data_IF_517567456391
#
_entry.id   IF_517567456391
#
_cell.length_a   1.000
_cell.length_b   1.000
_cell.length_c   1.000
_cell.angle_alpha   90.00
_cell.angle_beta   90.00
_cell.angle_gamma   90.00
#
_symmetry.space_group_name_H-M   'P 1'
#
loop_
_entity.id
_entity.type
_entity.pdbx_description
1 polymer ?
#
# COMPACT_ATOMS: atom_id res chain seq x y z
N UNK A 1 20.33 -22.14 19.89
CA UNK A 1 21.18 -21.79 18.90
C UNK A 1 20.58 -21.47 17.75
N UNK A 2 20.24 -19.83 17.30
CA UNK A 2 19.21 -19.64 16.42
C UNK A 2 20.51 -19.09 15.46
N UNK A 3 20.70 -19.65 14.38
CA UNK A 3 22.02 -19.77 13.05
C UNK A 3 20.99 -18.68 12.14
N UNK A 4 21.71 -17.47 12.70
CA UNK A 4 21.35 -16.17 11.46
C UNK A 4 22.46 -16.99 10.63
N UNK A 5 21.56 -16.78 9.44
CA UNK A 5 22.02 -16.93 8.01
C UNK A 5 22.47 -15.54 7.41
N UNK A 6 23.75 -15.09 6.98
CA UNK A 6 24.35 -14.13 6.90
C UNK A 6 24.24 -13.81 5.68
N UNK A 7 22.63 -12.95 5.77
CA UNK A 7 23.06 -12.49 3.56
C UNK A 7 23.57 -11.57 3.30
N UNK A 8 23.84 -11.89 2.88
CA UNK A 8 24.65 -11.50 1.72
C UNK A 8 24.13 -10.71 0.55
N UNK A 9 23.57 -9.56 0.47
CA UNK A 9 23.87 -9.18 -0.40
C UNK A 9 24.82 -8.85 -1.58
N UNK A 10 24.90 -9.75 -2.75
CA UNK A 10 25.81 -10.16 -3.53
C UNK A 10 25.48 -9.34 -5.25
N UNK A 11 24.71 -8.93 -5.00
CA UNK A 11 24.35 -8.01 -6.22
C UNK A 11 23.31 -6.85 -6.11
N UNK A 12 24.07 -5.49 -6.19
CA UNK A 12 23.06 -4.57 -5.99
C UNK A 12 22.62 -4.69 -7.61
N UNK A 13 21.96 -4.59 -7.79
CA UNK A 13 20.80 -4.57 -9.56
C UNK A 13 21.40 -3.06 -9.78
N UNK A 14 22.59 -3.01 -10.55
CA UNK A 14 22.94 -1.95 -11.46
C UNK A 14 22.53 -2.63 -12.72
N UNK A 15 22.66 -1.08 -13.54
CA UNK A 15 22.25 -1.39 -15.24
C UNK A 15 23.23 -2.30 -15.93
N UNK A 16 22.18 -3.09 -16.23
CA UNK A 16 22.91 -3.99 -17.64
C UNK A 16 23.29 -3.30 -18.26
N UNK A 17 24.67 -4.04 -19.51
CA UNK A 17 25.47 -3.12 -20.40
C UNK A 17 24.59 -3.25 -21.50
N UNK A 18 23.33 -3.84 -21.49
CA UNK A 18 22.36 -3.95 -22.88
C UNK A 18 21.53 -3.15 -22.84
N UNK A 19 21.37 -1.47 -22.30
CA UNK A 19 20.26 -0.43 -22.99
C UNK A 19 19.33 -0.38 -22.12
N UNK A 20 18.96 -0.97 -20.88
CA UNK A 20 17.49 -1.54 -20.01
C UNK A 20 17.58 0.12 -19.55
N UNK A 21 16.32 0.59 -19.62
CA UNK A 21 16.26 1.97 -18.45
C UNK A 21 16.49 1.23 -17.04
N UNK A 22 17.15 2.07 -16.79
CA UNK A 22 17.81 2.29 -15.06
C UNK A 22 16.52 2.27 -14.08
N UNK A 23 16.08 1.52 -12.97
CA UNK A 23 14.71 1.76 -12.19
C UNK A 23 15.53 3.43 -11.76
N UNK A 24 14.34 3.70 -11.79
CA UNK A 24 14.15 4.90 -10.60
C UNK A 24 13.25 4.17 -8.87
N UNK A 25 13.44 4.55 -8.10
CA UNK A 25 13.71 4.73 -7.13
C UNK A 25 12.20 4.35 -7.06
N UNK A 26 11.59 2.69 -6.71
CA UNK A 26 11.07 1.80 -6.69
C UNK A 26 9.75 2.25 -5.04
N UNK A 27 8.63 2.19 -5.41
CA UNK A 27 7.72 2.38 -4.26
C UNK A 27 7.07 1.52 -3.67
N UNK A 28 6.18 0.36 -4.78
CA UNK A 28 5.59 -0.70 -4.14
C UNK A 28 6.07 -1.90 -5.10
N UNK A 29 5.98 -2.67 -3.52
CA UNK A 29 6.50 -4.22 -4.25
C UNK A 29 5.62 -5.08 -3.63
N UNK A 30 5.34 -6.16 -4.47
CA UNK A 30 4.13 -7.52 -4.04
C UNK A 30 5.16 -8.66 -4.12
N UNK A 31 4.53 -10.16 -4.04
CA UNK A 31 4.65 -11.24 -4.26
C UNK A 31 3.85 -12.33 -4.56
N UNK A 32 4.26 -12.70 -6.17
CA UNK A 32 3.32 -13.63 -6.56
C UNK A 32 2.88 -14.87 -5.42
N UNK A 33 2.22 -15.71 -5.52
CA UNK A 33 2.12 -17.15 -4.78
C UNK A 33 3.11 -17.80 -5.76
N UNK A 34 3.55 -17.48 -6.63
CA UNK A 34 4.57 -18.49 -7.63
C UNK A 34 5.77 -17.95 -7.09
N UNK A 35 6.13 -16.82 -6.18
CA UNK A 35 6.98 -16.07 -5.82
C UNK A 35 7.73 -14.99 -7.04
N UNK A 36 7.08 -14.67 -7.97
CA UNK A 36 7.79 -13.81 -8.41
C UNK A 36 7.27 -11.95 -7.90
N UNK A 37 8.34 -11.53 -8.55
CA UNK A 37 8.20 -9.74 -7.38
C UNK A 37 7.91 -8.95 -8.75
N UNK A 38 6.76 -8.47 -7.68
CA UNK A 38 6.19 -7.04 -8.90
C UNK A 38 6.67 -6.23 -8.24
N UNK A 39 7.02 -4.72 -9.19
CA UNK A 39 7.40 -3.62 -8.56
C UNK A 39 6.85 -1.90 -8.99
N UNK A 40 6.45 -1.34 -8.47
CA UNK A 40 5.97 0.04 -9.26
C UNK A 40 7.84 0.64 -9.17
N UNK A 41 7.49 0.64 -10.36
CA UNK A 41 8.87 1.45 -11.01
C UNK A 41 8.63 3.31 -11.21
N UNK A 42 7.94 4.15 -9.72
CA UNK A 42 7.10 4.98 -10.42
C UNK A 42 7.48 5.97 -10.66
N UNK A 43 8.27 6.56 -10.94
CA UNK A 43 8.79 7.93 -12.18
C UNK A 43 9.16 7.32 -13.39
N UNK A 44 9.27 5.74 -13.42
CA UNK A 44 9.31 5.58 -15.20
C UNK A 44 7.71 5.15 -15.13
N UNK A 45 6.72 5.32 -14.50
CA UNK A 45 5.26 5.18 -14.87
C UNK A 45 4.71 3.42 -15.18
N UNK A 46 5.42 2.64 -14.34
CA UNK A 46 5.08 1.20 -15.37
C UNK A 46 5.49 0.27 -13.71
N UNK A 47 5.31 -0.99 -14.04
CA UNK A 47 5.18 -1.90 -13.61
C UNK A 47 6.06 -3.05 -13.94
N UNK A 48 7.06 -3.39 -13.45
CA UNK A 48 8.17 -4.49 -13.87
C UNK A 48 7.72 -5.83 -12.99
N UNK A 49 7.71 -6.71 -13.30
CA UNK A 49 7.70 -8.35 -13.05
C UNK A 49 8.85 -9.20 -13.15
N UNK A 50 9.49 -9.91 -12.54
CA UNK A 50 10.70 -10.12 -12.06
C UNK A 50 10.43 -12.06 -11.68
N UNK A 51 11.23 -12.55 -12.22
CA UNK A 51 10.86 -14.49 -11.33
C UNK A 51 11.79 -14.00 -10.13
N UNK A 52 11.43 -15.58 -9.88
CA UNK A 52 12.25 -15.34 -7.86
C UNK A 52 13.78 -15.36 -8.39
N UNK A 53 14.75 -15.77 -9.49
CA UNK A 53 15.67 -15.29 -9.99
C UNK A 53 16.31 -13.87 -10.10
N UNK A 54 15.13 -12.96 -10.00
CA UNK A 54 15.01 -11.57 -10.47
C UNK A 54 15.79 -11.28 -12.05
N UNK A 55 15.16 -12.73 -13.21
CA UNK A 55 15.25 -11.83 -14.90
C UNK A 55 13.75 -10.99 -14.52
N UNK A 56 14.01 -10.32 -15.08
CA UNK A 56 12.84 -9.61 -15.85
C UNK A 56 11.97 -10.75 -16.93
N UNK A 57 10.59 -10.57 -16.39
CA UNK A 57 10.23 -11.06 -17.03
C UNK A 57 9.08 -10.58 -18.02
N UNK A 58 8.39 -9.13 -17.52
CA UNK A 58 7.62 -8.36 -18.44
C UNK A 58 7.41 -6.99 -17.87
N UNK A 59 7.28 -5.86 -18.54
CA UNK A 59 6.94 -5.05 -17.97
C UNK A 59 5.61 -3.63 -18.73
N UNK A 60 4.72 -3.22 -18.04
CA UNK A 60 3.47 -2.84 -18.54
C UNK A 60 3.48 -1.65 -17.84
N UNK A 61 2.56 -0.56 -18.49
CA UNK A 61 2.01 0.91 -17.76
C UNK A 61 3.09 1.71 -18.91
N UNK A 62 3.06 2.94 -19.06
CA UNK A 62 3.11 4.12 -19.73
C UNK A 62 2.82 5.55 -18.92
N UNK A 63 3.63 6.80 -19.10
CA UNK A 63 3.04 8.13 -18.37
C UNK A 63 1.89 8.83 -19.05
N UNK A 64 0.36 8.06 -18.24
CA UNK A 64 -0.98 8.84 -19.01
C UNK A 64 -2.26 8.84 -18.09
N UNK A 65 -2.87 8.90 -18.46
CA UNK A 65 -4.64 8.47 -18.09
C UNK A 65 -5.59 7.71 -18.41
N UNK A 66 -5.15 7.05 -19.82
CA UNK A 66 -6.49 6.17 -20.51
C UNK A 66 -5.88 5.01 -19.49
N UNK A 67 -6.81 3.80 -19.66
CA UNK A 67 -6.96 2.47 -19.76
C UNK A 67 -4.74 2.08 -19.89
N UNK A 68 -4.94 1.53 -19.06
CA UNK A 68 -2.99 0.82 -19.33
C UNK A 68 -2.26 1.62 -18.94
N UNK A 69 -2.19 3.00 -18.85
CA UNK A 69 -1.21 4.05 -18.33
C UNK A 69 -1.37 4.21 -16.83
N UNK A 70 -0.29 4.85 -16.59
CA UNK A 70 -0.43 4.99 -14.82
C UNK A 70 1.11 6.60 -14.66
N UNK A 71 0.89 7.27 -13.38
CA UNK A 71 0.71 8.25 -12.93
C UNK A 71 1.25 8.18 -11.78
N UNK A 72 2.88 7.76 -11.63
CA UNK A 72 3.31 7.76 -10.12
C UNK A 72 3.10 6.10 -9.72
N UNK A 73 2.88 5.62 -10.14
CA UNK A 73 2.06 4.24 -9.84
C UNK A 73 2.83 3.71 -7.90
N UNK A 74 2.20 3.47 -7.37
CA UNK A 74 2.64 3.30 -5.42
C UNK A 74 2.87 1.89 -5.19
N UNK A 75 1.68 1.60 -4.46
CA UNK A 75 1.42 0.43 -4.09
C UNK A 75 0.79 -0.69 -5.42
N UNK A 76 1.34 -1.87 -4.93
CA UNK A 76 0.65 -3.04 -5.68
C UNK A 76 0.08 -4.69 -4.83
N UNK A 77 -0.74 -4.94 -5.54
CA UNK A 77 -1.21 -6.52 -4.53
C UNK A 77 -1.79 -7.37 -5.99
N UNK A 78 -2.06 -8.82 -5.53
CA UNK A 78 -1.71 -9.45 -6.07
C UNK A 78 -3.11 -10.35 -5.97
N UNK A 79 -4.22 -10.72 -5.89
CA UNK A 79 -5.30 -11.58 -5.86
C UNK A 79 -4.76 -13.15 -6.42
N UNK A 80 -5.63 -13.88 -5.76
CA UNK A 80 -5.38 -15.14 -5.82
C UNK A 80 -5.84 -15.66 -7.05
N UNK A 81 -6.58 -14.94 -7.76
CA UNK A 81 -6.78 -15.46 -9.24
C UNK A 81 -5.41 -14.94 -9.98
N UNK A 82 -4.17 -14.45 -9.29
CA UNK A 82 -3.24 -13.90 -10.45
C UNK A 82 -3.52 -12.40 -10.86
N UNK A 83 -4.83 -11.49 -10.89
CA UNK A 83 -5.34 -10.00 -11.40
C UNK A 83 -4.28 -9.16 -9.97
N UNK A 84 -3.72 -8.22 -11.15
CA UNK A 84 -2.47 -7.15 -10.16
C UNK A 84 -3.45 -5.91 -10.40
N UNK A 85 -3.15 -5.37 -8.87
CA UNK A 85 -4.11 -3.95 -8.47
C UNK A 85 -2.78 -3.23 -8.45
N UNK A 86 -2.71 -1.85 -8.70
CA UNK A 86 -2.05 -1.20 -8.77
C UNK A 86 -2.41 0.42 -8.18
N UNK A 87 -2.33 1.38 -7.12
CA UNK A 87 -2.14 2.80 -6.66
C UNK A 87 -1.93 3.43 -7.52
N UNK A 88 -3.03 4.09 -9.14
CA UNK A 88 -2.31 5.33 -9.97
C UNK A 88 -2.61 6.24 -8.94
N UNK A 89 -1.64 6.40 -8.41
CA UNK A 89 -1.74 7.77 -7.54
C UNK A 89 -2.03 8.92 -7.69
N UNK A 90 -1.57 9.25 -8.97
CA UNK A 90 -1.56 10.66 -9.30
C UNK A 90 -3.04 10.60 -10.16
N UNK A 91 -3.03 9.53 -10.54
CA UNK A 91 -4.51 9.80 -11.16
C UNK A 91 -5.28 9.16 -10.35
N UNK A 92 -5.66 9.29 -8.98
CA UNK A 92 -6.27 9.09 -8.14
C UNK A 92 -7.64 7.88 -8.24
N UNK A 93 -7.16 6.91 -8.63
CA UNK A 93 -7.55 5.50 -9.33
C UNK A 93 -7.07 4.55 -8.73
N UNK A 94 -7.55 3.22 -9.03
CA UNK A 94 -6.71 1.89 -8.67
C UNK A 94 -7.31 1.08 -9.95
N UNK A 95 -6.22 0.59 -10.90
CA UNK A 95 -6.12 -0.14 -12.07
C UNK A 95 -6.38 -1.67 -12.23
N UNK A 96 -6.91 -2.15 -12.34
CA UNK A 96 -6.52 -3.88 -12.72
C UNK A 96 -6.22 -4.24 -14.03
N UNK A 97 -5.30 -5.31 -13.75
CA UNK A 97 -4.46 -5.96 -14.58
C UNK A 97 -5.14 -6.98 -14.79
N UNK A 98 -4.63 -7.98 -15.72
CA UNK A 98 -4.28 -9.49 -15.42
C UNK A 98 -2.72 -9.68 -15.36
N UNK A 99 -2.58 -10.95 -15.08
CA UNK A 99 -1.16 -11.44 -14.53
C UNK A 99 -0.05 -11.23 -15.80
N UNK A 100 -0.94 -11.16 -16.99
CA UNK A 100 0.30 -10.40 -18.53
C UNK A 100 0.24 -8.94 -18.25
N UNK A 101 -0.46 -7.97 -17.52
CA UNK A 101 -0.32 -6.74 -17.88
C UNK A 101 -1.10 -5.73 -18.56
N UNK A 102 -2.55 -6.56 -18.81
CA UNK A 102 -3.28 -6.10 -19.53
C UNK A 102 -4.34 -5.14 -19.13
N UNK A 103 -4.93 -4.40 -19.22
CA UNK A 103 -5.77 -3.74 -17.90
C UNK A 103 -7.10 -4.52 -18.83
N UNK A 104 -7.87 -4.69 -17.09
CA UNK A 104 -8.80 -5.17 -17.41
C UNK A 104 -10.12 -4.14 -16.75
N UNK A 105 -10.16 -3.13 -15.90
CA UNK A 105 -10.65 -2.02 -15.16
C UNK A 105 -10.01 -1.33 -14.59
N UNK A 106 -10.91 0.25 -13.67
CA UNK A 106 -10.50 0.61 -13.01
C UNK A 106 -11.87 1.41 -12.48
N UNK A 107 -10.97 1.64 -11.28
CA UNK A 107 -12.00 2.61 -10.36
C UNK A 107 -11.43 3.54 -9.56
N UNK A 108 -12.48 4.65 -8.88
CA UNK A 108 -12.04 5.67 -8.48
C UNK A 108 -11.55 6.79 -9.00
N UNK A 109 -12.44 8.10 -8.86
CA UNK A 109 -11.65 9.20 -9.07
C UNK A 109 -11.43 10.28 -7.80
N UNK A 110 -10.82 11.14 -8.21
CA UNK A 110 -10.60 12.30 -6.99
C UNK A 110 -11.67 12.99 -6.10
N UNK A 111 -11.00 12.85 -5.08
CA UNK A 111 -12.19 13.30 -3.52
C UNK A 111 -11.98 12.40 -2.72
N UNK A 112 -13.35 12.89 -1.81
CA UNK A 112 -13.06 12.42 -0.53
C UNK A 112 -14.40 11.77 0.16
N UNK A 113 -15.51 11.47 -1.03
CA UNK A 113 -16.65 10.77 -0.83
C UNK A 113 -16.68 9.31 -0.90
N UNK A 114 -17.41 8.22 -0.36
CA UNK A 114 -17.55 6.80 -0.81
C UNK A 114 -17.33 6.59 -2.59
N UNK A 115 -16.40 5.68 -2.81
CA UNK A 115 -15.76 5.07 -4.17
C UNK A 115 -14.54 6.93 -4.47
N UNK A 116 -14.65 7.43 -3.99
CA UNK A 116 -13.42 8.53 -4.30
C UNK A 116 -12.32 8.12 -3.75
N UNK A 117 -11.20 8.63 -4.35
CA UNK A 117 -9.84 8.39 -3.55
C UNK A 117 -8.84 10.04 -3.84
N UNK A 118 -7.93 9.93 -2.90
CA UNK A 118 -7.01 10.85 -2.97
C UNK A 118 -5.28 10.41 -2.57
N UNK A 119 -4.96 10.37 -3.73
CA UNK A 119 -3.37 10.11 -3.71
C UNK A 119 -3.40 8.30 -3.08
N UNK A 120 -3.92 7.27 -3.55
CA UNK A 120 -4.37 6.18 -3.01
C UNK A 120 -2.46 5.58 -3.07
N UNK A 121 -2.27 5.10 -1.99
CA UNK A 121 -1.38 5.25 -1.88
C UNK A 121 -0.31 3.69 -1.48
N UNK A 122 -0.86 2.63 -1.41
CA UNK A 122 -1.03 1.17 -0.75
C UNK A 122 -2.22 0.37 -0.97
N UNK A 123 -2.12 -0.62 -1.39
CA UNK A 123 -3.24 -1.48 -1.64
C UNK A 123 -2.72 -2.89 -0.90
N UNK A 124 -3.73 -3.53 -0.19
CA UNK A 124 -3.65 -4.80 0.59
C UNK A 124 -4.83 -5.47 -0.09
N UNK A 125 -4.81 -6.72 -0.63
CA UNK A 125 -5.77 -7.67 -1.06
C UNK A 125 -5.85 -8.55 0.09
N UNK A 126 -7.21 -8.95 0.56
CA UNK A 126 -7.52 -10.30 1.50
C UNK A 126 -7.60 -11.86 0.65
N UNK A 127 -7.83 -12.73 1.13
CA UNK A 127 -8.41 -14.00 1.10
C UNK A 127 -9.64 -13.71 0.26
N UNK A 128 -10.55 -13.03 0.71
CA UNK A 128 -11.92 -12.66 0.14
C UNK A 128 -12.03 -12.28 -1.10
N UNK A 129 -10.97 -11.11 -1.52
CA UNK A 129 -10.80 -10.48 -2.47
C UNK A 129 -11.16 -8.79 -2.05
N UNK A 130 -11.45 -8.50 -0.92
CA UNK A 130 -11.57 -7.62 -0.16
C UNK A 130 -10.61 -6.44 -0.16
N UNK A 131 -10.55 -5.33 -1.12
CA UNK A 131 -9.04 -4.33 -1.26
C UNK A 131 -9.27 -3.37 0.02
N UNK A 132 -7.91 -3.25 0.36
CA UNK A 132 -8.03 -2.35 1.24
C UNK A 132 -7.18 -0.93 1.16
N UNK A 133 -7.40 0.09 0.48
CA UNK A 133 -7.02 0.97 -0.19
C UNK A 133 -6.51 2.20 0.92
N UNK A 134 -4.94 2.45 0.77
CA UNK A 134 -4.79 3.08 1.69
C UNK A 134 -4.60 4.98 1.03
N UNK A 135 -5.23 5.46 1.43
CA UNK A 135 -5.36 7.43 1.38
C UNK A 135 -4.72 7.82 1.81
N UNK A 136 -3.71 8.42 1.51
CA UNK A 136 -2.86 9.32 1.97
C UNK A 136 -3.20 10.90 2.63
N UNK A 137 -4.04 11.66 1.57
CA UNK A 137 -4.55 13.07 1.75
C UNK A 137 -5.89 12.46 2.33
N UNK A 138 -7.14 11.72 2.06
CA UNK A 138 -7.94 11.64 3.12
C UNK A 138 -8.17 10.83 4.15
N UNK A 139 -6.68 10.40 4.64
CA UNK A 139 -6.18 9.99 5.99
C UNK A 139 -7.08 8.87 6.50
N UNK A 140 -7.20 7.94 5.39
CA UNK A 140 -8.03 6.56 6.19
C UNK A 140 -7.26 5.36 5.16
N UNK A 141 -8.09 4.40 5.73
CA UNK A 141 -8.04 2.98 4.68
C UNK A 141 -9.41 2.88 4.14
N UNK A 142 -9.59 3.02 2.92
CA UNK A 142 -10.89 2.33 1.73
C UNK A 142 -11.14 1.11 1.53
N UNK A 143 -12.08 0.64 1.66
CA UNK A 143 -12.68 -0.69 1.39
C UNK A 143 -13.28 -0.86 0.06
N UNK A 144 -12.86 -1.52 -0.68
CA UNK A 144 -13.35 -2.26 -1.83
C UNK A 144 -13.40 -3.42 -2.25
N UNK A 145 -15.01 -3.76 -2.81
CA UNK A 145 -15.06 -5.52 -3.06
C UNK A 145 -14.34 -5.99 -4.68
N UNK A 146 -13.89 -6.71 -5.42
CA UNK A 146 -12.97 -7.05 -6.02
C UNK A 146 -13.31 -6.45 -7.56
N UNK A 147 -14.74 -5.89 -7.48
CA UNK A 147 -15.23 -5.14 -8.52
C UNK A 147 -15.22 -3.65 -8.66
N UNK A 148 -14.52 -3.33 -7.47
CA UNK A 148 -14.20 -1.71 -7.24
C UNK A 148 -15.49 -0.75 -6.79
N UNK A 149 -16.56 -1.73 -6.00
CA UNK A 149 -17.16 -1.10 -5.57
C UNK A 149 -16.94 -1.24 -3.89
N UNK A 150 -17.08 0.19 -3.82
CA UNK A 150 -16.65 0.83 -2.18
C UNK A 150 -17.63 0.20 -1.25
N UNK A 151 -17.12 -0.47 0.03
CA UNK A 151 -17.63 -1.47 0.78
C UNK A 151 -17.67 -0.20 2.23
N UNK A 152 -17.27 1.08 2.30
CA UNK A 152 -16.76 1.57 2.93
C UNK A 152 -15.53 2.45 3.51
N UNK A 153 -14.82 2.49 4.55
CA UNK A 153 -13.90 3.00 5.06
C UNK A 153 -13.45 2.76 6.95
N UNK A 154 -12.35 3.07 7.08
CA UNK A 154 -11.62 3.31 8.62
C UNK A 154 -11.18 4.47 8.39
N UNK A 155 -10.78 5.40 9.43
CA UNK A 155 -10.08 6.36 9.84
C UNK A 155 -10.19 7.29 9.01
N UNK A 156 -9.87 8.54 10.05
CA UNK A 156 -9.67 10.13 9.89
C UNK A 156 -8.64 10.83 10.32
N UNK A 157 -8.47 11.81 9.60
CA UNK A 157 -7.54 13.19 9.82
C UNK A 157 -7.25 12.74 11.33
N UNK A 158 -6.46 12.49 12.08
CA UNK A 158 -5.96 12.96 13.35
C UNK A 158 -4.68 13.17 14.15
N UNK A 159 -4.12 13.78 14.68
CA UNK A 159 -2.72 13.81 15.03
C UNK A 159 -2.43 12.99 16.77
N UNK A 160 -1.64 12.72 16.98
CA UNK A 160 -1.15 12.07 18.43
C UNK A 160 -1.55 12.78 19.84
N UNK A 161 -1.51 13.81 19.22
CA UNK A 161 -2.33 15.03 20.21
C UNK A 161 -3.30 14.82 20.87
N UNK A 162 -4.66 14.91 19.48
CA UNK A 162 -5.80 14.65 19.77
C UNK A 162 -6.13 13.15 20.20
N UNK A 163 -5.73 12.09 20.26
CA UNK A 163 -5.79 10.81 21.06
C UNK A 163 -5.65 10.99 21.90
N UNK A 164 -4.51 11.45 22.44
CA UNK A 164 -3.85 11.69 24.36
C UNK A 164 -4.85 12.96 24.60
N UNK A 165 -5.59 14.16 23.83
CA UNK A 165 -6.58 14.39 24.75
C UNK A 165 -7.75 14.10 24.73
N UNK A 166 -8.50 13.18 23.58
CA UNK A 166 -9.52 12.22 23.61
C UNK A 166 -9.39 11.19 25.19
N UNK A 167 -8.23 10.58 25.35
CA UNK A 167 -8.37 9.43 26.41
C UNK A 167 -8.66 10.34 27.79
N UNK A 168 -7.30 11.57 28.06
CA UNK A 168 -7.80 12.51 29.35
C UNK A 168 -9.07 12.85 29.48
N UNK A 169 -10.50 13.04 28.05
CA UNK A 169 -11.76 13.72 28.72
C UNK A 169 -12.54 12.40 28.85
N UNK A 170 -12.46 11.29 29.11
CA UNK A 170 -13.16 9.81 29.38
C UNK A 170 -14.35 9.80 28.01
N UNK A 171 -13.54 9.54 26.92
CA UNK A 171 -14.87 9.45 25.80
C UNK A 171 -15.69 7.98 25.91
N UNK A 172 -16.76 8.31 26.20
CA UNK A 172 -18.05 7.15 27.12
C UNK A 172 -17.16 5.76 25.94
N UNK A 173 -17.19 4.71 26.92
CA UNK A 173 -16.56 3.32 26.10
C UNK A 173 -17.32 2.75 24.97
N UNK A 174 -18.32 3.24 24.36
CA UNK A 174 -19.43 2.56 23.84
C UNK A 174 -19.14 3.26 21.94
N UNK A 175 -17.92 4.13 22.28
CA UNK A 175 -18.03 5.03 21.10
C UNK A 175 -16.88 4.51 20.89
N UNK A 176 -16.32 3.07 19.85
CA UNK A 176 -15.04 3.22 19.33
C UNK A 176 -14.60 4.23 18.60
N UNK A 177 -13.91 5.23 19.19
CA UNK A 177 -13.07 6.18 18.19
C UNK A 177 -12.93 5.73 16.73
N UNK A 178 -12.92 6.33 15.83
CA UNK A 178 -12.23 5.78 14.56
C UNK A 178 -10.79 6.02 14.77
N UNK A 179 -10.12 5.19 14.03
CA UNK A 179 -8.51 5.12 14.07
C UNK A 179 -8.34 6.42 13.59
N UNK A 180 -7.00 7.23 14.35
CA UNK A 180 -6.85 8.27 13.57
C UNK A 180 -5.40 8.21 13.21
N UNK A 181 -5.32 8.40 12.08
CA UNK A 181 -4.30 8.56 11.05
C UNK A 181 -3.76 10.60 10.30
N UNK A 182 -2.78 10.45 9.95
CA UNK A 182 -2.04 11.71 9.51
C UNK A 182 -0.74 11.43 7.98
N UNK A 183 -1.55 11.03 7.13
CA UNK A 183 -0.48 10.59 6.24
C UNK A 183 -0.15 9.55 5.94
N UNK A 184 -1.34 8.72 5.96
CA UNK A 184 -0.94 7.11 6.14
C UNK A 184 -0.02 6.46 5.14
N UNK A 185 0.59 5.59 5.07
CA UNK A 185 1.69 5.07 3.56
C UNK A 185 1.47 3.69 3.42
N UNK A 186 1.08 3.28 4.18
CA UNK A 186 1.37 1.57 4.12
C UNK A 186 0.74 0.51 5.02
N UNK A 187 0.20 -0.16 4.32
CA UNK A 187 -0.38 -1.15 4.91
C UNK A 187 0.16 -2.87 4.92
N UNK A 188 0.33 -3.61 6.07
CA UNK A 188 0.34 -5.11 5.97
C UNK A 188 -0.10 -5.42 6.60
N UNK A 189 -0.30 -6.77 6.78
CA UNK A 189 -1.37 -7.97 7.64
C UNK A 189 -0.34 -8.78 8.28
N UNK A 190 -0.48 -9.46 9.68
CA UNK A 190 0.13 -10.39 9.73
C UNK A 190 -0.59 -11.88 9.89
N UNK A 191 -0.11 -12.99 9.76
CA UNK A 191 -0.59 -14.13 10.04
C UNK A 191 -1.83 -14.67 10.83
N UNK A 192 -1.87 -13.62 11.93
CA UNK A 192 -3.29 -13.65 12.76
C UNK A 192 -3.94 -12.88 12.35
N UNK A 193 -3.82 -11.98 11.42
CA UNK A 193 -5.00 -11.37 11.07
C UNK A 193 -4.64 -9.77 11.48
N UNK A 194 -4.27 -9.52 12.09
CA UNK A 194 -3.71 -8.08 12.76
C UNK A 194 -3.14 -6.90 11.71
N UNK A 195 -3.38 -5.65 10.93
CA UNK A 195 -3.65 -5.16 10.44
C UNK A 195 -1.85 -3.68 11.10
N UNK A 196 -1.25 -3.85 10.12
CA UNK A 196 0.21 -3.08 10.70
C UNK A 196 0.02 -1.31 9.51
N UNK A 197 -0.26 -0.12 9.89
CA UNK A 197 -0.41 1.59 8.71
C UNK A 197 0.83 2.05 9.55
N UNK A 198 1.35 2.15 8.39
CA UNK A 198 2.19 3.15 8.68
C UNK A 198 1.70 4.85 8.58
N UNK A 199 1.75 5.49 9.99
CA UNK A 199 0.76 6.38 10.10
C UNK A 199 2.25 7.49 10.02
N UNK A 200 2.37 7.81 8.76
CA UNK A 200 4.05 8.69 8.71
C UNK A 200 4.18 9.99 8.94
N UNK A 201 2.81 10.85 8.80
CA UNK A 201 2.44 12.10 9.33
C UNK A 201 2.77 12.40 10.97
N UNK A 202 2.75 11.18 12.03
CA UNK A 202 2.59 10.94 13.19
C UNK A 202 3.26 10.09 13.62
N UNK A 203 4.59 9.83 12.91
CA UNK A 203 5.94 9.08 13.06
C UNK A 203 5.93 8.04 13.86
N UNK A 204 4.32 6.75 13.32
CA UNK A 204 4.15 5.49 14.19
C UNK A 204 3.96 4.75 13.24
N UNK A 205 4.12 3.60 13.94
CA UNK A 205 3.08 2.55 12.95
C UNK A 205 2.18 2.20 14.16
N UNK A 206 1.07 2.45 13.81
CA UNK A 206 -0.14 1.65 14.27
C UNK A 206 -0.33 0.16 14.13
N UNK A 207 -0.67 -0.75 15.16
CA UNK A 207 -1.34 -2.20 15.19
C UNK A 207 -2.89 -2.09 15.63
N UNK A 208 -3.44 -2.84 14.51
CA UNK A 208 -4.89 -3.27 14.62
C UNK A 208 -5.76 -4.47 14.59
N UNK A 209 -6.54 -4.78 15.34
CA UNK A 209 -7.01 -6.41 15.23
C UNK A 209 -8.21 -6.34 13.88
N UNK A 210 -8.35 -7.26 13.05
CA UNK A 210 -9.47 -7.78 12.28
C UNK A 210 -11.20 -7.06 12.56
N UNK A 211 -11.30 -6.72 13.47
CA UNK A 211 -12.01 -5.43 13.93
C UNK A 211 -11.65 -3.77 14.00
N UNK A 212 -10.47 -3.24 13.33
CA UNK A 212 -10.08 -2.35 13.40
C UNK A 212 -10.11 -1.97 14.65
N UNK A 213 -9.89 -2.51 15.86
CA UNK A 213 -9.70 -2.04 17.65
C UNK A 213 -8.50 -1.78 16.96
N UNK A 214 -7.29 -1.01 17.72
CA UNK A 214 -6.31 -0.28 18.03
C UNK A 214 -6.09 -1.07 19.30
N UNK A 215 -4.59 -1.57 19.07
CA UNK A 215 -4.29 -2.76 19.98
C UNK A 215 -2.82 -2.16 20.55
N UNK A 216 -1.78 -1.43 19.24
CA UNK A 216 -0.83 -0.77 20.06
C UNK A 216 -0.58 0.25 19.04
N UNK A 217 0.42 1.21 19.79
CA UNK A 217 0.97 1.81 18.87
C UNK A 217 2.62 2.29 18.86
N UNK A 218 3.53 2.26 17.89
CA UNK A 218 4.85 2.24 18.30
C UNK A 218 5.73 3.68 17.26
N UNK A 219 6.53 3.89 17.99
CA UNK A 219 7.35 5.06 17.03
C UNK A 219 7.21 6.39 17.41
N UNK A 220 7.94 7.63 17.34
CA UNK A 220 7.97 8.89 17.75
C UNK A 220 9.53 9.57 17.06
N UNK A 221 9.01 11.03 16.66
CA UNK A 221 10.28 11.81 16.02
C UNK A 221 11.18 11.56 16.74
N UNK A 222 12.04 11.32 15.65
CA UNK A 222 13.60 11.10 16.12
C UNK A 222 14.89 10.39 15.24
N UNK A 223 15.82 10.61 15.67
CA UNK A 223 16.84 9.90 14.77
C UNK A 223 17.58 8.67 15.45
N UNK A 224 17.57 8.25 16.54
CA UNK A 224 18.03 7.35 17.63
C UNK A 224 16.84 6.03 17.38
N UNK A 225 17.24 4.66 17.72
CA UNK A 225 16.40 3.55 17.46
C UNK A 225 15.24 3.77 17.82
N UNK A 226 14.25 3.31 17.32
CA UNK A 226 12.81 3.22 17.62
C UNK A 226 12.28 4.15 17.31
N UNK A 227 12.64 5.38 16.95
CA UNK A 227 12.26 6.43 16.55
C UNK A 227 11.76 6.72 14.85
N UNK A 228 11.23 7.25 14.37
CA UNK A 228 10.98 7.75 12.59
C UNK A 228 11.04 9.22 12.65
#
# INVERSE_FOLDING_TARGET
>A
MTSVFPISFNTAYRKKEDGGEELSPPSGLCLTQEGDVLLADDFNHRIQIYDPQFNLITCFGEKGKDSGQLQYPKGIAVDKEGNIFVADSWNHRIQKFDSQGRPLQSFGSCGDHKGELNEPYDILVDSFGTLMVVERYNHRIQFFDRDGKSLGWVGQRGTTLEEKLADLYETPLNLIAPPLFEFPTSIARDSCGNFFITDSGNHRIQKFNNQWQKILSFGEPGTEPGKF
#
